data_IF_628342217692
#
_entry.id   IF_628342217692
#
_cell.length_a   1.000
_cell.length_b   1.000
_cell.length_c   1.000
_cell.angle_alpha   90.00
_cell.angle_beta   90.00
_cell.angle_gamma   90.00
#
_symmetry.space_group_name_H-M   'P 1'
#
loop_
_entity.id
_entity.type
_entity.pdbx_description
1 polymer ?
#
# COMPACT_ATOMS: atom_id res chain seq x y z
N UNK A 1 -39.75 44.65 11.64
CA UNK A 1 -38.15 45.40 11.28
C UNK A 1 -37.54 44.55 11.34
N UNK A 2 -36.79 44.66 9.64
CA UNK A 2 -35.83 43.41 9.41
C UNK A 2 -34.49 44.64 8.99
N UNK A 3 -33.70 43.97 9.17
CA UNK A 3 -32.29 44.34 8.35
C UNK A 3 -31.31 43.40 8.63
N UNK A 4 -31.39 42.97 7.82
CA UNK A 4 -29.98 42.08 6.62
C UNK A 4 -28.73 43.01 6.07
N UNK A 5 -27.99 42.90 6.79
CA UNK A 5 -26.81 43.31 6.20
C UNK A 5 -25.26 42.39 6.09
N UNK A 6 -25.35 41.93 4.91
CA UNK A 6 -23.97 41.70 3.97
C UNK A 6 -22.71 41.50 3.80
N UNK A 7 -22.66 40.99 2.91
CA UNK A 7 -21.43 40.01 2.95
C UNK A 7 -20.36 41.18 1.97
N UNK A 8 -19.27 41.07 1.97
CA UNK A 8 -17.65 41.43 0.81
C UNK A 8 -16.58 41.10 1.42
N UNK A 9 -15.43 39.96 1.74
CA UNK A 9 -14.76 39.17 0.77
C UNK A 9 -13.91 40.76 0.54
N UNK A 10 -13.09 40.48 0.83
CA UNK A 10 -11.47 40.66 -0.27
C UNK A 10 -10.17 40.14 0.10
N UNK A 11 -9.82 39.47 -1.29
CA UNK A 11 -8.56 38.36 -1.76
C UNK A 11 -7.53 39.58 -1.42
N UNK A 12 -6.35 38.93 -0.79
CA UNK A 12 -5.19 39.46 -0.95
C UNK A 12 -4.27 37.99 -1.30
N UNK A 13 -3.77 38.42 -2.61
CA UNK A 13 -2.53 37.71 -3.37
C UNK A 13 -1.09 38.08 -2.66
N UNK A 14 -0.50 36.55 -2.99
CA UNK A 14 0.65 36.37 -3.02
C UNK A 14 1.56 37.13 -3.78
N UNK A 15 3.31 36.92 -3.58
CA UNK A 15 4.43 37.83 -3.88
C UNK A 15 5.43 38.60 -3.50
N UNK A 16 6.37 38.17 -2.73
CA UNK A 16 7.46 38.76 -3.04
C UNK A 16 8.93 37.74 -2.26
N UNK A 17 9.56 37.92 -3.52
CA UNK A 17 10.52 37.47 -3.82
C UNK A 17 11.91 36.58 -2.91
N UNK A 18 12.60 35.52 -3.07
CA UNK A 18 13.50 34.86 -2.93
C UNK A 18 14.73 36.07 -3.42
N UNK A 19 15.50 35.94 -2.39
CA UNK A 19 16.95 36.50 -2.27
C UNK A 19 17.83 35.26 -2.10
N UNK A 20 18.57 35.29 -2.84
CA UNK A 20 20.26 34.55 -2.78
C UNK A 20 21.46 35.58 -2.77
N UNK A 21 21.53 34.63 -1.67
CA UNK A 21 23.49 35.61 -1.02
C UNK A 21 24.38 34.34 -1.11
N UNK A 22 24.98 34.84 -1.97
CA UNK A 22 26.47 34.38 -2.58
C UNK A 22 27.78 34.52 -1.81
N UNK A 23 28.28 33.82 -0.95
CA UNK A 23 29.91 34.13 -0.73
C UNK A 23 30.44 35.18 0.64
N UNK A 24 30.88 34.56 1.36
CA UNK A 24 32.66 35.19 1.81
C UNK A 24 33.55 34.06 2.64
N UNK A 25 34.51 34.07 2.10
CA UNK A 25 35.41 33.19 3.20
C UNK A 25 36.03 34.06 4.27
N UNK A 26 36.61 33.03 4.88
CA UNK A 26 37.20 34.00 6.12
C UNK A 26 38.06 32.97 6.85
N UNK A 27 39.32 32.83 7.10
CA UNK A 27 40.53 32.31 7.57
C UNK A 27 40.35 33.14 9.45
N UNK A 28 40.10 32.06 10.23
CA UNK A 28 40.51 32.32 11.50
C UNK A 28 40.80 31.04 12.27
N UNK A 29 41.78 31.22 12.38
CA UNK A 29 42.11 30.18 13.17
C UNK A 29 42.10 30.82 14.73
N UNK A 30 41.75 29.96 15.57
CA UNK A 30 42.05 29.69 16.85
C UNK A 30 42.29 27.87 17.69
N UNK A 31 43.17 27.86 18.25
CA UNK A 31 43.28 26.97 19.41
C UNK A 31 43.04 27.13 20.26
N UNK A 32 41.74 26.34 21.00
CA UNK A 32 41.65 26.35 22.20
C UNK A 32 41.42 24.93 22.69
N UNK A 33 42.01 24.58 23.99
CA UNK A 33 42.52 23.34 24.11
C UNK A 33 41.62 23.06 25.18
N UNK A 34 40.63 22.09 25.18
CA UNK A 34 39.69 21.93 25.70
C UNK A 34 40.04 20.39 26.21
N UNK A 35 40.24 20.02 27.74
CA UNK A 35 40.43 18.74 27.66
C UNK A 35 39.50 17.16 27.34
N UNK A 36 39.68 16.82 27.01
CA UNK A 36 38.71 15.38 26.60
C UNK A 36 38.85 14.33 27.82
N UNK A 37 38.13 14.04 28.65
CA UNK A 37 37.87 13.11 29.63
C UNK A 37 37.19 12.20 29.27
N UNK A 38 37.94 10.82 29.46
CA UNK A 38 37.66 9.33 28.68
C UNK A 38 36.94 9.16 29.45
N UNK A 39 35.69 9.05 29.61
CA UNK A 39 34.79 8.16 30.36
C UNK A 39 34.80 6.75 29.60
N UNK A 40 36.15 5.84 30.23
CA UNK A 40 35.78 4.27 29.88
C UNK A 40 34.58 3.50 30.40
N UNK A 41 33.87 3.68 29.73
CA UNK A 41 32.70 2.63 30.21
C UNK A 41 33.03 1.00 29.72
N UNK A 42 33.18 -0.06 30.72
CA UNK A 42 33.59 -1.01 30.19
C UNK A 42 32.17 -1.53 29.38
N UNK A 43 32.35 -1.86 28.14
CA UNK A 43 31.96 -2.52 26.82
C UNK A 43 32.24 -4.14 27.28
N UNK A 44 31.20 -4.97 27.92
CA UNK A 44 30.95 -6.78 28.34
C UNK A 44 30.35 -6.80 26.42
N UNK A 45 30.90 -7.44 25.48
CA UNK A 45 30.91 -8.25 24.56
C UNK A 45 30.78 -9.38 25.06
N UNK A 46 29.52 -9.88 25.19
CA UNK A 46 29.18 -11.67 24.49
C UNK A 46 28.99 -11.34 23.52
N UNK A 47 30.01 -12.16 22.27
CA UNK A 47 29.71 -13.29 20.96
C UNK A 47 28.66 -14.54 21.37
N UNK A 48 27.43 -13.49 20.50
CA UNK A 48 26.39 -14.46 20.26
C UNK A 48 26.54 -14.93 19.09
N UNK A 49 27.56 -14.96 18.60
CA UNK A 49 27.16 -16.10 16.99
C UNK A 49 26.02 -17.14 16.83
N UNK A 50 25.23 -16.66 16.85
CA UNK A 50 23.89 -17.93 16.22
C UNK A 50 23.51 -17.30 14.48
N UNK A 51 24.23 -16.86 14.15
CA UNK A 51 23.54 -17.29 12.55
C UNK A 51 23.49 -18.23 12.46
N UNK A 52 22.21 -18.65 12.17
CA UNK A 52 21.86 -19.88 11.69
C UNK A 52 21.59 -19.96 10.71
N UNK A 53 22.69 -20.21 9.74
CA UNK A 53 22.77 -20.44 8.11
C UNK A 53 22.14 -21.51 7.79
N UNK A 54 20.45 -21.12 8.23
CA UNK A 54 19.48 -22.67 7.57
C UNK A 54 19.98 -22.23 6.25
N UNK A 55 20.89 -23.39 5.02
CA UNK A 55 20.82 -23.56 4.06
C UNK A 55 19.30 -24.09 3.60
N UNK A 56 18.47 -23.25 3.66
CA UNK A 56 17.46 -23.27 2.36
C UNK A 56 17.89 -24.31 1.44
N UNK A 57 17.69 -25.87 1.59
CA UNK A 57 17.83 -26.69 0.09
C UNK A 57 16.55 -26.07 -0.58
N UNK A 58 16.83 -25.66 -1.53
CA UNK A 58 16.27 -24.93 -2.77
C UNK A 58 15.95 -26.11 -3.76
N UNK A 59 15.17 -27.43 -3.09
CA UNK A 59 15.02 -28.35 -4.14
C UNK A 59 13.97 -28.01 -5.39
N UNK A 60 14.51 -27.89 -6.61
CA UNK A 60 13.50 -27.35 -7.41
C UNK A 60 12.23 -27.69 -7.28
N UNK A 61 11.53 -26.43 -6.98
CA UNK A 61 9.85 -26.83 -7.29
C UNK A 61 9.55 -27.51 -8.55
N UNK A 62 9.26 -28.80 -8.79
CA UNK A 62 8.51 -28.98 -9.91
C UNK A 62 7.41 -28.41 -10.49
N UNK A 63 7.23 -28.56 -11.62
CA UNK A 63 5.97 -27.43 -11.51
C UNK A 63 5.27 -28.87 -12.53
N UNK A 64 4.29 -29.26 -11.43
CA UNK A 64 3.08 -30.52 -12.06
C UNK A 64 2.49 -29.63 -12.70
N UNK A 65 1.82 -29.86 -13.61
CA UNK A 65 0.55 -29.59 -14.06
C UNK A 65 -0.42 -30.47 -13.79
N UNK A 66 -1.51 -30.05 -13.18
CA UNK A 66 -3.17 -30.52 -12.94
C UNK A 66 -4.09 -30.73 -13.58
N UNK A 67 -4.56 -31.67 -13.45
CA UNK A 67 -5.98 -31.99 -14.48
C UNK A 67 -6.72 -31.24 -13.74
N UNK A 68 -7.18 -30.34 -13.02
CA UNK A 68 -7.97 -29.82 -12.95
C UNK A 68 -8.29 -27.94 -13.34
N UNK A 69 -9.39 -27.68 -14.55
CA UNK A 69 -9.07 -26.40 -14.90
C UNK A 69 -9.07 -25.56 -14.19
N UNK A 70 -7.69 -24.25 -14.37
CA UNK A 70 -7.46 -23.19 -13.61
C UNK A 70 -9.37 -22.62 -13.57
N UNK A 71 -8.90 -21.45 -12.20
CA UNK A 71 -9.76 -20.44 -12.11
C UNK A 71 -9.69 -19.55 -12.84
N UNK A 72 -10.89 -19.32 -13.35
CA UNK A 72 -10.19 -17.40 -13.97
C UNK A 72 -10.97 -16.62 -13.64
N UNK A 73 -9.77 -14.97 -13.69
CA UNK A 73 -10.42 -14.03 -12.93
C UNK A 73 -11.14 -12.99 -14.37
N UNK A 74 -12.23 -12.54 -13.79
CA UNK A 74 -12.69 -11.15 -14.54
C UNK A 74 -11.46 -10.20 -14.45
N UNK A 75 -11.06 -9.52 -13.02
CA UNK A 75 -10.82 -8.55 -12.61
C UNK A 75 -10.29 -9.13 -11.35
N UNK A 76 -8.95 -8.29 -10.95
CA UNK A 76 -8.16 -8.49 -10.18
C UNK A 76 -7.70 -7.22 -9.12
N UNK A 77 -8.13 -6.46 -8.58
CA UNK A 77 -8.25 -5.06 -7.97
C UNK A 77 -7.20 -5.33 -6.63
N UNK A 78 -5.80 -4.73 -6.82
CA UNK A 78 -4.97 -4.28 -5.51
C UNK A 78 -5.02 -2.94 -5.68
N UNK A 79 -5.47 -3.05 -4.01
CA UNK A 79 -4.95 -1.71 -3.72
C UNK A 79 -4.02 -1.68 -2.59
N UNK A 80 -2.99 -0.63 -2.76
CA UNK A 80 -2.38 -0.22 -1.77
C UNK A 80 -2.53 1.18 -1.03
N UNK A 81 -2.22 0.84 0.25
CA UNK A 81 -2.40 1.79 1.02
C UNK A 81 -0.86 2.16 1.89
N UNK A 82 -0.80 3.36 1.80
CA UNK A 82 0.80 3.98 2.18
C UNK A 82 0.70 5.27 3.16
N UNK A 83 1.38 5.47 4.01
CA UNK A 83 2.05 7.54 4.29
C UNK A 83 2.47 7.88 3.54
N UNK A 84 3.48 7.47 2.94
CA UNK A 84 4.39 8.08 1.97
C UNK A 84 3.75 8.52 0.81
N UNK A 85 3.84 8.63 -0.25
CA UNK A 85 3.05 9.06 -1.39
C UNK A 85 4.39 8.64 -2.43
N UNK A 86 5.69 8.96 -1.86
CA UNK A 86 6.90 8.93 -3.17
C UNK A 86 7.18 7.52 -3.28
N UNK A 87 7.32 6.55 -1.87
CA UNK A 87 7.26 5.07 -1.52
C UNK A 87 6.10 4.46 -2.51
N UNK A 88 4.98 4.80 -2.55
CA UNK A 88 3.65 4.53 -3.35
C UNK A 88 3.85 4.22 -5.02
N UNK A 89 4.04 6.04 -5.08
CA UNK A 89 4.75 6.11 -6.90
C UNK A 89 5.31 5.49 -7.38
N UNK A 90 6.71 4.96 -6.54
CA UNK A 90 7.98 4.15 -7.05
C UNK A 90 7.06 2.79 -7.26
N UNK A 91 6.27 1.99 -6.07
CA UNK A 91 5.58 0.66 -6.15
C UNK A 91 4.61 0.49 -7.17
N UNK A 92 3.94 1.80 -7.73
CA UNK A 92 2.94 1.86 -9.12
C UNK A 92 4.06 1.88 -9.77
N UNK A 93 4.80 2.67 -10.43
CA UNK A 93 5.96 1.42 -11.51
C UNK A 93 6.25 0.38 -11.31
N UNK A 94 7.21 -0.24 -10.27
CA UNK A 94 7.08 -1.47 -10.29
C UNK A 94 6.43 -2.56 -10.45
N UNK A 95 5.23 -2.51 -10.28
CA UNK A 95 3.93 -3.18 -9.69
C UNK A 95 3.32 -3.15 -11.52
N UNK A 96 3.61 -2.00 -11.84
CA UNK A 96 3.11 -2.18 -13.95
C UNK A 96 4.08 -2.52 -14.60
N UNK A 97 5.08 -2.06 -14.27
CA UNK A 97 6.66 -3.10 -14.86
C UNK A 97 6.57 -4.41 -15.08
N UNK A 98 6.34 -4.65 -13.98
CA UNK A 98 6.16 -6.61 -13.29
C UNK A 98 5.25 -7.09 -14.33
N UNK A 99 3.37 -6.42 -14.05
CA UNK A 99 2.75 -6.85 -15.09
C UNK A 99 2.99 -6.59 -16.93
N UNK A 100 3.44 -5.58 -17.13
CA UNK A 100 3.89 -5.72 -18.74
C UNK A 100 4.98 -6.86 -19.22
N UNK A 101 6.04 -6.98 -18.53
CA UNK A 101 7.11 -7.93 -18.74
C UNK A 101 6.32 -9.42 -18.40
N UNK A 102 5.78 -9.43 -17.64
CA UNK A 102 4.68 -11.14 -17.43
C UNK A 102 3.23 -10.73 -18.43
N UNK A 103 2.90 -10.25 -19.56
CA UNK A 103 2.23 -9.52 -20.37
C UNK A 103 0.82 -9.86 -19.89
N UNK A 104 0.57 -9.25 -18.46
CA UNK A 104 -0.58 -9.07 -17.79
C UNK A 104 -1.24 -7.70 -18.49
N UNK A 105 -2.57 -7.64 -18.62
CA UNK A 105 -3.45 -7.07 -19.22
C UNK A 105 -3.66 -5.81 -18.10
N UNK A 106 -3.00 -4.46 -18.11
CA UNK A 106 -3.03 -3.63 -17.03
C UNK A 106 -4.51 -2.77 -17.18
N UNK A 107 -5.36 -2.62 -16.61
CA UNK A 107 -6.76 -2.06 -17.26
C UNK A 107 -6.62 -0.89 -17.08
N UNK A 108 -6.81 -0.15 -15.78
CA UNK A 108 -6.10 1.22 -15.48
C UNK A 108 -5.18 1.18 -13.60
N UNK A 109 -5.06 2.12 -13.63
CA UNK A 109 -4.07 2.50 -12.40
C UNK A 109 -4.51 3.85 -12.20
N UNK A 110 -4.91 3.86 -11.14
CA UNK A 110 -5.61 5.32 -10.43
C UNK A 110 -4.62 5.65 -8.74
N UNK A 111 -5.09 7.09 -8.58
CA UNK A 111 -5.06 7.22 -6.94
C UNK A 111 -6.52 7.38 -6.14
N UNK A 112 -7.59 6.42 -5.74
CA UNK A 112 -8.43 6.88 -4.75
C UNK A 112 -8.24 8.54 -3.77
N UNK A 113 -9.28 8.70 -3.69
CA UNK A 113 -9.15 10.23 -2.64
C UNK A 113 -8.47 9.78 -1.45
N UNK A 114 -7.23 10.23 -1.15
CA UNK A 114 -6.41 10.50 0.31
C UNK A 114 -7.70 10.61 1.92
N UNK A 115 -7.65 10.03 2.76
CA UNK A 115 -7.83 9.87 4.07
C UNK A 115 -7.32 10.46 4.97
N UNK A 116 -7.59 12.05 5.59
CA UNK A 116 -7.13 12.84 6.98
C UNK A 116 -7.79 12.34 7.71
N UNK A 117 -7.29 11.43 8.80
CA UNK A 117 -7.67 11.23 10.23
C UNK A 117 -6.97 12.31 11.18
N UNK A 118 -8.07 12.95 11.90
CA UNK A 118 -7.39 14.21 12.65
C UNK A 118 -8.13 13.93 14.26
N UNK A 119 -6.99 13.40 14.97
CA UNK A 119 -7.31 13.69 16.54
C UNK A 119 -6.11 14.77 17.53
N UNK A 120 -7.27 15.27 18.85
CA UNK A 120 -7.22 16.12 19.17
C UNK A 120 -6.67 15.64 20.79
N UNK A 121 -5.66 15.65 21.15
CA UNK A 121 -5.57 15.78 22.84
C UNK A 121 -4.57 16.71 23.49
N UNK A 122 -5.16 16.92 25.06
CA UNK A 122 -4.43 17.47 25.71
C UNK A 122 -3.13 17.85 26.04
N UNK A 123 -2.19 18.54 25.53
CA UNK A 123 -0.85 19.15 25.66
C UNK A 123 0.02 19.08 26.54
N UNK A 124 -1.10 18.72 28.53
CA UNK A 124 -0.82 18.76 29.43
C UNK A 124 -1.17 17.41 30.17
N UNK A 125 -0.93 16.94 31.27
CA UNK A 125 -0.97 15.77 31.54
C UNK A 125 -2.38 15.59 32.97
N UNK A 126 -2.77 16.91 33.21
CA UNK A 126 -3.45 17.82 34.25
C UNK A 126 -4.21 19.01 33.46
N UNK A 127 -5.52 19.04 33.98
CA UNK A 127 -6.23 20.68 33.75
C UNK A 127 -6.21 21.37 32.63
N UNK A 128 -5.37 21.84 32.05
CA UNK A 128 -4.96 22.90 31.19
C UNK A 128 -5.68 22.51 29.78
N UNK A 129 -7.32 22.60 29.39
CA UNK A 129 -8.12 22.24 28.14
C UNK A 129 -8.10 23.19 27.04
N UNK A 130 -7.70 24.30 27.43
CA UNK A 130 -7.42 25.41 26.65
C UNK A 130 -6.28 24.89 25.66
N UNK A 131 -5.20 24.01 26.07
CA UNK A 131 -3.83 23.84 25.23
C UNK A 131 -3.39 22.52 24.83
N UNK A 132 -3.99 22.59 23.59
CA UNK A 132 -4.48 21.09 22.84
C UNK A 132 -3.28 20.74 21.51
N UNK A 133 -3.12 19.42 21.26
CA UNK A 133 -2.14 19.43 20.50
C UNK A 133 -2.95 18.36 19.39
N UNK A 134 -2.90 19.02 18.08
CA UNK A 134 -3.81 17.97 16.92
C UNK A 134 -2.56 17.14 16.10
N UNK A 135 -3.35 16.32 15.93
CA UNK A 135 -2.27 15.32 15.25
C UNK A 135 -3.26 14.36 13.86
N UNK A 136 -2.08 14.40 12.82
CA UNK A 136 -3.12 13.92 11.49
C UNK A 136 -2.40 12.84 10.88
N UNK A 137 -3.29 11.46 10.82
CA UNK A 137 -3.16 11.14 9.93
C UNK A 137 -2.98 10.44 8.26
N UNK A 138 -2.03 11.06 7.09
CA UNK A 138 -2.33 10.92 6.36
C UNK A 138 -2.10 9.56 5.39
N UNK A 139 -3.63 8.76 4.85
CA UNK A 139 -3.44 7.53 4.42
C UNK A 139 -3.70 7.73 2.69
N UNK A 140 -2.42 7.68 1.84
CA UNK A 140 -2.81 7.94 0.34
C UNK A 140 -2.93 6.12 0.01
N UNK A 141 -3.43 6.41 -1.25
CA UNK A 141 -3.73 4.98 -2.08
C UNK A 141 -3.47 5.49 -3.29
N UNK A 142 -3.28 3.96 -3.67
CA UNK A 142 -2.97 3.54 -5.62
C UNK A 142 -3.83 1.97 -5.20
N UNK A 143 -4.46 1.89 -6.72
CA UNK A 143 -5.15 0.96 -6.82
C UNK A 143 -4.94 0.68 -9.08
N UNK A 144 -4.29 -0.35 -8.79
CA UNK A 144 -4.22 -1.26 -10.17
C UNK A 144 -4.75 -2.62 -9.90
N UNK A 145 -5.58 -1.70 -11.41
CA UNK A 145 -6.81 -2.75 -11.58
C UNK A 145 -6.30 -3.69 -13.08
N UNK A 146 -6.32 -4.94 -12.45
CA UNK A 146 -5.67 -6.05 -13.61
C UNK A 146 -6.82 -6.95 -14.29
N UNK A 147 -7.24 -7.16 -15.82
CA UNK A 147 -8.39 -7.92 -16.87
C UNK A 147 -7.59 -9.15 -17.10
N UNK A 148 -8.85 -10.09 -17.11
CA UNK A 148 -8.02 -11.07 -17.88
C UNK A 148 -7.23 -12.16 -17.43
N UNK A 149 -7.43 -12.58 -16.26
CA UNK A 149 -6.18 -13.00 -15.53
C UNK A 149 -6.57 -14.32 -15.15
N UNK A 150 -5.63 -15.54 -15.50
CA UNK A 150 -5.79 -17.59 -14.75
C UNK A 150 -5.34 -17.37 -13.44
N UNK A 151 -5.74 -17.81 -12.93
CA UNK A 151 -5.66 -18.49 -11.23
C UNK A 151 -4.25 -18.43 -10.79
N UNK A 152 -3.47 -19.67 -11.50
CA UNK A 152 -1.26 -19.75 -11.89
C UNK A 152 -0.59 -18.57 -12.03
N UNK A 153 -1.50 -17.77 -13.12
CA UNK A 153 -0.70 -16.46 -12.98
C UNK A 153 -0.76 -15.34 -11.90
N UNK A 154 -2.43 -15.08 -11.62
CA UNK A 154 -2.45 -14.03 -10.63
C UNK A 154 -1.41 -14.64 -9.23
N UNK A 155 -1.70 -15.99 -9.24
CA UNK A 155 -0.73 -16.43 -7.70
C UNK A 155 0.86 -15.76 -7.84
N UNK A 156 0.97 -16.05 -9.05
CA UNK A 156 2.86 -15.83 -9.44
C UNK A 156 3.08 -14.38 -9.26
N UNK A 157 2.29 -13.74 -9.91
CA UNK A 157 2.09 -11.93 -9.67
C UNK A 157 1.93 -12.28 -8.43
N UNK A 158 0.80 -12.34 -7.49
CA UNK A 158 0.66 -11.97 -6.17
C UNK A 158 2.05 -12.46 -5.41
N UNK A 159 2.70 -13.15 -5.55
CA UNK A 159 3.67 -14.12 -4.74
C UNK A 159 4.94 -12.77 -4.85
N UNK A 160 4.99 -12.66 -6.27
CA UNK A 160 6.59 -11.57 -6.41
C UNK A 160 5.78 -10.29 -6.00
N UNK A 161 4.77 -9.41 -6.28
CA UNK A 161 4.48 -8.46 -5.60
C UNK A 161 4.66 -8.33 -3.81
N UNK A 162 3.59 -9.11 -3.35
CA UNK A 162 3.56 -9.47 -2.13
C UNK A 162 5.15 -9.59 -1.09
N UNK A 163 5.83 -10.30 -1.78
CA UNK A 163 7.55 -10.18 -1.04
C UNK A 163 8.19 -9.44 -1.31
N UNK A 164 7.79 -8.23 -2.46
CA UNK A 164 8.57 -6.70 -2.68
C UNK A 164 7.61 -5.68 -2.28
N UNK A 165 6.66 -6.36 -1.39
CA UNK A 165 6.22 -5.19 -0.64
C UNK A 165 6.79 -4.16 0.48
N UNK A 166 7.39 -2.66 0.46
CA UNK A 166 7.74 -2.05 1.20
C UNK A 166 7.46 -2.11 2.49
N UNK A 167 8.16 -1.85 3.74
CA UNK A 167 7.75 -1.33 4.87
C UNK A 167 6.50 -0.64 4.83
N UNK A 168 5.51 -0.13 5.77
CA UNK A 168 4.63 1.02 5.79
C UNK A 168 3.85 1.07 4.60
N UNK A 169 3.50 -0.12 3.82
CA UNK A 169 3.01 -0.02 2.76
C UNK A 169 1.88 -1.52 3.73
N UNK A 170 0.28 -1.53 2.76
CA UNK A 170 -0.44 -2.32 2.99
C UNK A 170 -1.25 -2.59 2.36
N UNK A 171 -1.63 -3.80 1.85
CA UNK A 171 -2.14 -4.36 0.36
C UNK A 171 -3.37 -5.18 0.64
N UNK A 172 -3.99 -4.63 -0.22
CA UNK A 172 -5.81 -5.13 -0.11
C UNK A 172 -5.97 -6.20 -1.61
N UNK A 173 -6.07 -7.19 -1.82
CA UNK A 173 -6.82 -7.45 -3.17
C UNK A 173 -7.90 -8.22 -3.20
N UNK A 174 -8.33 -7.73 -4.04
CA UNK A 174 -9.82 -8.32 -4.31
C UNK A 174 -10.02 -9.15 -5.37
N UNK A 175 -10.28 -10.36 -5.31
CA UNK A 175 -10.10 -11.28 -6.65
C UNK A 175 -11.57 -11.45 -7.53
N UNK A 176 -11.83 -11.12 -8.43
CA UNK A 176 -13.66 -11.19 -9.11
C UNK A 176 -13.86 -12.60 -9.92
N UNK A 177 -13.95 -14.12 -9.68
CA UNK A 177 -13.86 -15.15 -10.39
C UNK A 177 -15.13 -14.88 -11.95
N UNK A 178 -14.70 -15.74 -12.39
CA UNK A 178 -15.44 -16.33 -13.44
C UNK A 178 -16.17 -17.43 -13.30
N UNK A 179 -16.75 -17.80 -12.47
CA UNK A 179 -17.86 -19.07 -12.24
C UNK A 179 -19.05 -19.45 -13.66
N UNK A 180 -19.32 -20.70 -14.19
CA UNK A 180 -19.70 -21.13 -14.74
C UNK A 180 -21.66 -21.30 -14.10
N UNK A 181 -22.54 -21.16 -14.69
CA UNK A 181 -24.22 -21.08 -13.89
C UNK A 181 -23.99 -22.70 -13.52
N UNK A 182 -24.50 -22.57 -12.22
CA UNK A 182 -24.87 -23.98 -11.51
C UNK A 182 -25.07 -25.15 -12.12
N UNK A 183 -25.24 -26.37 -12.01
CA UNK A 183 -25.82 -27.15 -12.61
C UNK A 183 -27.72 -27.25 -12.45
N UNK A 184 -27.98 -26.91 -10.92
CA UNK A 184 -29.22 -26.83 -10.90
C UNK A 184 -30.11 -25.77 -11.25
N UNK A 185 -29.63 -24.70 -11.77
CA UNK A 185 -30.16 -23.31 -12.42
C UNK A 185 -30.37 -23.66 -13.83
N UNK A 186 -29.78 -24.54 -14.65
CA UNK A 186 -29.73 -24.76 -16.21
C UNK A 186 -31.36 -25.32 -16.71
N UNK A 187 -31.82 -26.22 -15.55
CA UNK A 187 -32.66 -26.31 -15.54
C UNK A 187 -33.78 -26.44 -14.78
N UNK A 188 -35.19 -25.84 -14.72
CA UNK A 188 -36.40 -25.84 -13.86
C UNK A 188 -37.00 -27.16 -13.70
N UNK A 189 -36.72 -27.14 -12.27
CA UNK A 189 -37.27 -28.01 -11.74
C UNK A 189 -38.61 -28.47 -11.82
N UNK A 190 -39.39 -27.92 -12.79
CA UNK A 190 -41.13 -28.36 -13.18
C UNK A 190 -40.97 -28.65 -14.17
N UNK A 191 -39.70 -29.03 -15.28
CA UNK A 191 -40.42 -29.80 -16.17
C UNK A 191 -40.31 -31.18 -15.95
N UNK A 192 -39.42 -31.38 -14.92
CA UNK A 192 -39.85 -33.25 -15.05
C UNK A 192 -41.28 -33.49 -14.18
N UNK A 193 -42.72 -33.84 -15.50
CA UNK A 193 -43.50 -34.44 -15.08
C UNK A 193 -42.77 -36.05 -15.31
N UNK A 194 -43.44 -36.46 -13.90
CA UNK A 194 -43.18 -37.89 -14.07
C UNK A 194 -44.14 -38.84 -14.93
N UNK A 195 -43.39 -39.36 -16.48
CA UNK A 195 -43.92 -40.08 -16.98
C UNK A 195 -44.08 -41.76 -16.10
N UNK A 196 -45.25 -41.45 -16.04
CA UNK A 196 -45.86 -42.98 -15.32
C UNK A 196 -45.58 -44.07 -16.35
N UNK A 197 -44.90 -44.91 -16.83
CA UNK A 197 -45.01 -45.75 -18.03
C UNK A 197 -45.85 -47.20 -17.53
N UNK A 198 -47.32 -47.03 -17.72
CA UNK A 198 -48.03 -48.37 -17.32
C UNK A 198 -46.93 -49.68 -18.02
N UNK A 199 -46.94 -50.33 -16.57
CA UNK A 199 -46.33 -51.97 -17.13
C UNK A 199 -47.33 -52.66 -17.21
N UNK A 200 -46.67 -53.42 -18.96
CA UNK A 200 -47.72 -54.26 -19.06
C UNK A 200 -47.55 -55.58 -18.55
#
# INVERSE_FOLDING_TARGET
MAAVMAAQRQLFACLRLTRDISQLRGLGTSAVHGKCSINRFHQSQTPSTYFHTSAFASTPSAITVTEEPDTLFQRVGILVKGHDRAVLDSYEFFATLAAKELGINVNKVFEPPMDIDRLTLLKSVHIFKKHRVQYEMRTHYRHIELSHITGCTAQVYLEYIQRNLPEGLAMKVTKTAMEKIPDHILEPMWKSQPTDEPTQ
#
